data_IF_904803049068
#
_entry.id   IF_904803049068
#
_cell.length_a   1.000
_cell.length_b   1.000
_cell.length_c   1.000
_cell.angle_alpha   90.00
_cell.angle_beta   90.00
_cell.angle_gamma   90.00
#
_symmetry.space_group_name_H-M   'P 1'
#
loop_
_entity.id
_entity.type
_entity.pdbx_description
1 polymer ?
#
# COMPACT_ATOMS: atom_id res chain seq x y z
N UNK A 1 -47.72 -12.32 -43.40
CA UNK A 1 -47.08 -11.59 -42.02
C UNK A 1 -46.24 -13.19 -41.24
N UNK A 2 -44.86 -13.27 -41.63
CA UNK A 2 -43.82 -13.87 -40.84
C UNK A 2 -43.15 -12.95 -39.60
N UNK A 3 -43.66 -12.77 -38.50
CA UNK A 3 -42.55 -12.58 -37.55
C UNK A 3 -41.08 -13.23 -37.38
N UNK A 4 -40.22 -12.27 -37.61
CA UNK A 4 -39.18 -12.85 -37.40
C UNK A 4 -38.40 -13.40 -35.91
N UNK A 5 -38.78 -14.38 -35.63
CA UNK A 5 -37.92 -14.99 -34.36
C UNK A 5 -36.43 -14.82 -34.60
N UNK A 6 -35.66 -13.72 -34.32
CA UNK A 6 -34.40 -13.45 -34.36
C UNK A 6 -33.58 -14.05 -32.72
N UNK A 7 -32.73 -14.51 -32.62
CA UNK A 7 -32.20 -15.39 -31.30
C UNK A 7 -31.94 -14.81 -30.23
N UNK A 8 -32.53 -14.21 -29.10
CA UNK A 8 -31.92 -13.56 -27.85
C UNK A 8 -31.70 -14.22 -27.44
N UNK A 9 -30.79 -15.65 -27.54
CA UNK A 9 -29.99 -16.47 -27.12
C UNK A 9 -28.50 -15.97 -27.19
N UNK A 10 -28.22 -15.49 -28.34
CA UNK A 10 -26.63 -14.94 -28.67
C UNK A 10 -26.35 -13.36 -28.12
N UNK A 11 -27.36 -12.66 -28.44
CA UNK A 11 -27.46 -11.64 -27.47
C UNK A 11 -26.82 -11.07 -25.68
N UNK A 12 -27.51 -12.63 -25.21
CA UNK A 12 -27.42 -12.94 -23.56
C UNK A 12 -25.72 -13.15 -23.44
N UNK A 13 -25.40 -13.97 -23.95
CA UNK A 13 -23.81 -14.49 -23.75
C UNK A 13 -22.70 -13.39 -24.48
N UNK A 14 -23.27 -12.60 -25.44
CA UNK A 14 -22.52 -11.92 -25.71
C UNK A 14 -21.95 -10.91 -24.40
N UNK A 15 -23.40 -9.81 -24.01
CA UNK A 15 -23.52 -9.47 -23.01
C UNK A 15 -23.15 -9.80 -21.94
N UNK A 16 -22.80 -11.45 -21.33
CA UNK A 16 -22.01 -11.75 -20.40
C UNK A 16 -20.52 -12.04 -20.40
N UNK A 17 -20.35 -11.98 -21.35
CA UNK A 17 -18.96 -11.94 -21.99
C UNK A 17 -18.19 -10.10 -22.16
N UNK A 18 -19.32 -9.72 -22.03
CA UNK A 18 -18.58 -8.14 -22.21
C UNK A 18 -18.59 -7.34 -20.79
N UNK A 19 -19.68 -8.33 -19.76
CA UNK A 19 -19.71 -7.68 -18.25
C UNK A 19 -18.63 -8.16 -17.87
N UNK A 20 -18.31 -9.70 -18.26
CA UNK A 20 -16.91 -10.53 -17.62
C UNK A 20 -15.73 -9.52 -17.81
N UNK A 21 -15.43 -9.11 -18.87
CA UNK A 21 -14.29 -8.92 -19.85
C UNK A 21 -13.35 -7.51 -18.49
N UNK A 22 -14.97 -6.77 -18.06
CA UNK A 22 -14.48 -5.89 -17.32
C UNK A 22 -13.87 -5.71 -16.19
N UNK A 23 -13.97 -7.37 -15.54
CA UNK A 23 -12.96 -7.72 -14.56
C UNK A 23 -11.91 -8.43 -14.89
N UNK A 24 -11.52 -8.44 -15.95
CA UNK A 24 -10.23 -9.43 -16.78
C UNK A 24 -9.05 -8.29 -15.87
N UNK A 25 -8.13 -8.67 -15.91
CA UNK A 25 -6.89 -8.29 -15.58
C UNK A 25 -6.50 -6.90 -16.68
N UNK A 26 -6.12 -7.71 -17.72
CA UNK A 26 -5.81 -6.52 -19.10
C UNK A 26 -6.74 -5.45 -19.03
N UNK A 27 -8.38 -5.66 -18.53
CA UNK A 27 -8.79 -4.17 -18.23
C UNK A 27 -8.70 -3.09 -17.03
N UNK A 28 -7.87 -4.14 -16.10
CA UNK A 28 -7.75 -3.33 -14.67
C UNK A 28 -6.84 -2.49 -14.47
N UNK A 29 -7.14 -0.75 -14.42
CA UNK A 29 -6.63 0.51 -14.37
C UNK A 29 -5.27 0.01 -13.39
N UNK A 30 -4.24 0.26 -13.88
CA UNK A 30 -2.68 0.60 -13.14
C UNK A 30 -2.78 1.17 -12.39
N UNK A 31 -2.32 1.50 -11.21
CA UNK A 31 -2.03 2.67 -10.52
C UNK A 31 -0.41 3.04 -10.40
N UNK A 32 -0.27 4.10 -11.04
CA UNK A 32 1.22 4.86 -11.15
C UNK A 32 2.07 4.91 -10.22
N UNK A 33 3.07 4.71 -9.81
CA UNK A 33 4.28 5.28 -8.97
C UNK A 33 4.13 7.24 -8.96
N UNK A 34 4.11 7.10 -7.45
CA UNK A 34 4.13 8.54 -7.26
C UNK A 34 5.48 9.21 -6.56
N UNK A 35 6.10 10.52 -6.62
CA UNK A 35 7.31 11.19 -6.30
C UNK A 35 6.85 11.66 -4.73
N UNK A 36 7.67 11.47 -4.00
CA UNK A 36 7.92 12.46 -2.60
C UNK A 36 8.73 12.73 -1.86
N UNK A 37 8.98 13.76 -1.52
CA UNK A 37 10.04 14.42 -0.73
C UNK A 37 10.14 13.95 0.89
N UNK A 38 11.07 12.90 1.02
CA UNK A 38 10.90 12.44 2.63
C UNK A 38 11.51 13.18 3.99
N UNK A 39 12.92 13.33 3.12
CA UNK A 39 13.86 14.03 4.10
C UNK A 39 14.62 15.26 3.39
N UNK A 40 15.06 16.77 4.43
CA UNK A 40 15.39 17.74 3.88
C UNK A 40 16.93 17.40 3.91
N UNK A 41 17.50 16.48 4.54
CA UNK A 41 18.88 16.11 4.80
C UNK A 41 19.59 15.68 3.56
N UNK A 42 19.02 14.60 2.72
CA UNK A 42 19.40 13.56 1.54
C UNK A 42 18.91 15.02 0.14
N UNK A 43 20.26 15.41 0.03
CA UNK A 43 19.83 16.52 -1.19
C UNK A 43 20.88 16.05 -2.51
N UNK A 44 20.68 16.51 -3.40
CA UNK A 44 21.53 16.17 -4.79
C UNK A 44 22.49 17.10 -4.81
N UNK A 45 23.29 17.41 -6.19
CA UNK A 45 24.57 18.07 -6.53
C UNK A 45 24.27 19.55 -6.09
N UNK A 46 22.78 19.86 -6.52
CA UNK A 46 22.66 21.06 -6.96
C UNK A 46 21.93 21.75 -5.39
N UNK A 47 21.49 20.88 -4.40
CA UNK A 47 20.89 21.14 -3.25
C UNK A 47 19.81 20.99 -2.86
N UNK A 48 18.92 19.97 -4.13
CA UNK A 48 18.04 19.90 -4.13
C UNK A 48 17.48 18.35 -3.01
N UNK A 49 16.25 18.94 -2.39
CA UNK A 49 15.81 17.28 -1.53
C UNK A 49 15.82 16.23 -2.92
N UNK A 50 15.96 15.40 -1.97
CA UNK A 50 15.55 13.73 -3.07
C UNK A 50 14.20 13.35 -3.56
N UNK A 51 13.46 13.09 -4.55
CA UNK A 51 12.60 12.28 -4.57
C UNK A 51 12.21 11.14 -4.37
N UNK A 52 12.07 10.64 -3.53
CA UNK A 52 11.30 9.14 -3.44
C UNK A 52 10.87 8.62 -4.32
N UNK A 53 10.65 7.46 -5.02
CA UNK A 53 9.62 6.89 -5.52
C UNK A 53 8.76 5.43 -4.65
N UNK A 54 7.08 5.83 -4.83
CA UNK A 54 6.45 5.03 -3.58
C UNK A 54 5.94 4.40 -5.06
N UNK A 55 5.15 3.05 -4.61
CA UNK A 55 4.61 2.20 -5.16
C UNK A 55 3.23 2.01 -4.34
N UNK A 56 1.91 1.43 -5.04
CA UNK A 56 1.17 1.28 -4.21
C UNK A 56 1.09 -0.47 -3.91
N UNK A 57 1.38 -1.00 -2.58
CA UNK A 57 1.24 -2.06 -2.43
C UNK A 57 0.34 -2.94 -2.35
N UNK A 58 -0.01 -4.27 -3.07
CA UNK A 58 -1.07 -4.91 -3.39
C UNK A 58 -2.00 -5.74 -2.00
N UNK A 59 -3.16 -6.06 -1.87
CA UNK A 59 -3.85 -6.30 -0.64
C UNK A 59 -2.93 -7.88 -0.37
N UNK A 60 -2.25 -8.38 -1.10
CA UNK A 60 -1.84 -9.37 -0.44
C UNK A 60 -0.73 -9.65 -0.02
N UNK A 61 0.29 -8.56 -0.38
CA UNK A 61 1.80 -7.66 0.51
C UNK A 61 1.27 -7.25 1.63
N UNK A 62 -0.24 -6.80 1.34
CA UNK A 62 -0.49 -6.10 3.11
C UNK A 62 -0.36 -7.06 3.75
N UNK A 63 -1.21 -8.36 3.24
CA UNK A 63 -1.72 -8.93 4.32
C UNK A 63 -0.67 -9.68 4.66
N UNK A 64 0.61 -10.28 3.94
CA UNK A 64 1.55 -10.89 4.77
C UNK A 64 2.72 -9.59 5.88
N UNK A 65 2.31 -8.49 5.34
CA UNK A 65 2.84 -7.49 5.84
C UNK A 65 2.05 -7.73 7.42
N UNK A 66 0.86 -7.33 7.08
CA UNK A 66 -0.31 -7.88 8.66
C UNK A 66 0.23 -9.00 9.24
N UNK A 67 0.33 -10.45 8.43
CA UNK A 67 0.46 -11.46 9.66
C UNK A 67 1.77 -11.39 10.16
N UNK A 68 3.14 -11.29 9.59
CA UNK A 68 4.12 -11.37 10.38
C UNK A 68 4.21 -10.15 11.47
N UNK A 69 3.39 -8.75 11.33
CA UNK A 69 3.46 -8.35 12.50
C UNK A 69 2.93 -8.68 14.04
N UNK A 70 1.53 -9.59 13.45
CA UNK A 70 0.61 -10.14 14.82
C UNK A 70 1.65 -11.34 15.34
N UNK A 71 0.83 -11.07 16.57
CA UNK A 71 2.05 -12.11 17.78
C UNK A 71 0.78 -12.34 18.54
N UNK A 72 1.00 -13.67 19.31
CA UNK A 72 0.26 -14.59 20.05
C UNK A 72 0.35 -13.89 21.27
N UNK A 73 -0.33 -13.20 22.16
CA UNK A 73 0.05 -12.86 23.43
C UNK A 73 -1.25 -13.46 24.42
N UNK A 74 -0.31 -13.92 25.80
CA UNK A 74 -0.94 -15.04 27.00
C UNK A 74 -1.86 -13.78 27.53
N UNK A 75 -3.15 -14.33 27.81
CA UNK A 75 -4.20 -13.80 28.50
C UNK A 75 -4.00 -13.97 29.66
N UNK A 76 -3.92 -12.60 30.69
CA UNK A 76 -3.70 -12.58 31.92
C UNK A 76 -4.83 -13.00 32.78
N UNK A 77 -4.51 -13.99 33.60
CA UNK A 77 -5.48 -14.73 34.70
C UNK A 77 -5.94 -16.00 33.78
N UNK A 78 -5.57 -16.79 32.47
CA UNK A 78 -6.15 -17.25 31.73
C UNK A 78 -4.92 -18.43 31.06
N UNK A 79 -4.32 -19.45 31.91
CA UNK A 79 -3.16 -20.32 31.39
C UNK A 79 -3.98 -21.21 30.29
N UNK A 80 -2.69 -21.25 29.07
CA UNK A 80 -3.32 -21.58 27.25
C UNK A 80 -3.99 -20.97 26.65
N UNK A 81 -4.49 -19.58 26.94
CA UNK A 81 -5.36 -18.52 26.33
C UNK A 81 -4.58 -17.87 25.87
N UNK A 82 -4.55 -17.56 24.54
CA UNK A 82 -3.90 -16.25 23.53
C UNK A 82 -4.88 -15.41 23.08
N UNK A 83 -4.07 -14.34 22.58
CA UNK A 83 -5.06 -13.91 21.94
C UNK A 83 -3.75 -12.61 20.89
N UNK A 84 -4.79 -12.65 20.17
CA UNK A 84 -3.82 -11.84 18.77
C UNK A 84 -3.07 -10.63 18.84
N UNK A 85 -2.53 -10.16 18.90
CA UNK A 85 -1.72 -8.33 19.24
C UNK A 85 -1.32 -8.00 18.10
N UNK A 86 -1.61 -7.06 16.75
CA UNK A 86 -1.20 -6.45 15.70
C UNK A 86 -0.11 -5.65 17.06
N UNK A 87 1.42 -5.45 16.02
CA UNK A 87 2.72 -4.79 16.59
C UNK A 87 2.36 -3.25 15.77
N UNK A 88 1.56 -2.54 15.68
CA UNK A 88 0.94 -1.40 14.77
C UNK A 88 2.33 -0.85 14.53
N UNK A 89 3.39 -0.27 15.20
CA UNK A 89 4.66 0.18 14.42
C UNK A 89 5.78 -0.42 14.14
N UNK A 90 5.43 -1.75 14.22
CA UNK A 90 6.36 -2.49 13.09
C UNK A 90 5.69 -2.78 11.58
N UNK A 91 4.09 -3.05 12.33
CA UNK A 91 3.26 -2.60 10.85
C UNK A 91 3.41 -1.63 9.63
N UNK A 92 3.33 -0.62 10.44
CA UNK A 92 3.42 0.68 9.73
C UNK A 92 5.00 1.09 9.03
N UNK A 93 5.95 0.38 10.03
CA UNK A 93 7.66 0.80 8.88
C UNK A 93 7.32 -0.18 8.16
N UNK A 94 6.97 -2.00 8.24
CA UNK A 94 7.08 -2.88 7.00
C UNK A 94 6.06 -2.30 6.16
N UNK A 95 5.09 -1.64 6.34
CA UNK A 95 4.09 -1.08 5.06
C UNK A 95 5.13 0.24 4.36
N UNK A 96 5.82 1.01 4.98
CA UNK A 96 6.68 2.18 4.29
C UNK A 96 7.79 1.65 3.31
N UNK A 97 8.52 0.79 4.27
CA UNK A 97 9.32 0.27 3.28
C UNK A 97 9.46 -0.72 2.08
N UNK A 98 7.89 -1.38 2.43
CA UNK A 98 7.40 -2.23 0.99
C UNK A 98 6.90 -1.07 0.06
N UNK A 99 6.57 0.21 0.44
CA UNK A 99 5.77 1.20 -0.45
C UNK A 99 6.71 1.84 -1.33
N UNK A 100 8.34 2.16 -0.93
CA UNK A 100 9.15 2.38 -1.83
C UNK A 100 10.10 1.69 -2.75
N UNK A 101 9.46 2.40 -3.78
CA UNK A 101 10.30 1.73 -5.14
C UNK A 101 11.73 2.11 -4.92
N UNK A 102 11.93 3.35 -4.84
CA UNK A 102 12.92 4.22 -5.27
C UNK A 102 13.56 5.06 -3.94
N UNK A 103 14.47 5.13 -3.18
CA UNK A 103 15.59 4.09 -3.25
C UNK A 103 15.04 2.76 -3.00
N UNK A 104 16.03 1.34 -3.35
CA UNK A 104 15.98 0.61 -3.18
C UNK A 104 16.18 0.20 -1.35
N UNK A 105 15.16 -0.17 -0.91
CA UNK A 105 15.67 -0.07 0.46
C UNK A 105 16.35 -2.03 0.78
N UNK A 106 16.37 -2.78 -0.05
CA UNK A 106 16.53 -4.22 -0.57
C UNK A 106 17.92 -4.09 -0.67
N UNK A 107 18.50 -2.99 -1.06
CA UNK A 107 20.13 -2.90 -1.60
C UNK A 107 21.07 -3.21 -0.82
N UNK A 108 21.85 -4.02 -0.72
CA UNK A 108 22.96 -4.76 0.41
C UNK A 108 24.19 -3.10 0.72
N UNK A 109 24.45 -2.83 -0.39
CA UNK A 109 25.64 -1.65 -0.36
C UNK A 109 24.88 -0.46 0.17
N UNK A 110 24.03 -0.21 -0.16
CA UNK A 110 22.90 0.96 0.75
C UNK A 110 22.68 0.45 2.24
N UNK A 111 21.99 -0.43 2.70
CA UNK A 111 22.60 -1.21 4.00
C UNK A 111 23.27 -0.98 4.62
N UNK A 112 24.40 -1.56 4.34
CA UNK A 112 26.33 -1.66 4.57
C UNK A 112 26.16 -0.32 4.79
N UNK A 113 26.16 0.82 3.65
CA UNK A 113 26.38 2.26 4.21
C UNK A 113 25.95 2.94 5.56
N UNK A 114 24.95 2.34 6.14
CA UNK A 114 24.47 3.09 7.00
C UNK A 114 24.54 1.98 8.40
N UNK A 115 25.10 0.87 8.12
CA UNK A 115 25.45 -0.15 8.89
C UNK A 115 24.43 -0.84 9.47
N UNK A 116 23.20 -1.19 8.98
CA UNK A 116 22.13 -2.02 9.15
C UNK A 116 21.98 -2.98 8.05
N UNK A 117 21.07 -3.67 8.21
CA UNK A 117 20.87 -4.90 7.50
C UNK A 117 19.39 -5.39 7.14
N UNK A 118 18.55 -4.74 7.97
CA UNK A 118 17.10 -4.22 7.04
C UNK A 118 16.74 -3.63 6.31
N UNK A 119 15.57 -3.53 5.40
CA UNK A 119 14.87 -2.32 5.20
C UNK A 119 14.59 -1.08 5.80
N UNK A 120 13.65 -1.78 7.34
CA UNK A 120 13.13 -1.26 7.80
C UNK A 120 14.07 -0.52 9.00
N UNK A 121 15.18 -0.96 9.62
CA UNK A 121 16.33 -0.38 10.20
C UNK A 121 16.73 1.11 9.11
N UNK A 122 17.24 0.39 7.79
CA UNK A 122 17.62 1.61 6.94
C UNK A 122 16.73 2.47 6.04
N UNK A 123 15.08 2.53 6.62
CA UNK A 123 13.89 3.91 6.77
C UNK A 123 14.13 4.56 7.73
N UNK A 124 14.81 4.02 9.05
CA UNK A 124 14.76 5.09 10.05
C UNK A 124 16.17 5.98 10.44
N UNK A 125 17.35 4.92 9.66
CA UNK A 125 18.97 5.73 10.05
C UNK A 125 18.22 6.85 8.17
N UNK A 126 17.55 6.64 7.23
CA UNK A 126 17.40 7.57 6.46
C UNK A 126 16.43 8.89 6.77
N UNK A 127 16.05 8.70 7.68
CA UNK A 127 14.63 9.58 8.18
C UNK A 127 15.06 9.64 9.15
N UNK A 128 16.05 10.06 10.61
CA UNK A 128 16.36 9.77 11.24
C UNK A 128 15.74 10.93 12.31
N UNK A 129 14.89 12.38 11.66
CA UNK A 129 14.27 13.03 12.23
C UNK A 129 12.86 12.53 12.89
N UNK A 130 12.22 12.29 13.84
CA UNK A 130 10.53 11.99 14.44
C UNK A 130 9.45 12.76 13.74
N UNK A 131 10.01 13.58 13.39
CA UNK A 131 8.90 14.85 12.82
C UNK A 131 9.02 13.70 11.49
N UNK A 132 9.73 14.06 10.79
CA UNK A 132 9.99 13.96 8.89
C UNK A 132 9.73 12.26 8.69
N UNK A 133 9.68 11.44 9.70
CA UNK A 133 8.89 9.63 9.81
C UNK A 133 7.56 9.80 9.92
N UNK A 134 7.05 10.41 10.76
CA UNK A 134 5.45 10.97 11.30
C UNK A 134 5.04 11.36 9.80
N UNK A 135 5.31 12.56 9.44
CA UNK A 135 5.09 13.10 7.85
C UNK A 135 4.96 11.66 7.00
N UNK A 136 5.91 11.03 6.81
CA UNK A 136 5.71 9.74 5.87
C UNK A 136 4.81 8.68 6.05
N UNK A 137 4.45 8.30 7.59
CA UNK A 137 4.32 7.40 8.01
C UNK A 137 2.95 7.67 7.58
N UNK A 138 2.16 9.04 7.68
CA UNK A 138 0.82 9.52 7.39
C UNK A 138 0.44 9.62 5.52
N UNK A 139 2.13 9.97 5.18
CA UNK A 139 1.28 10.26 3.55
C UNK A 139 1.73 9.07 2.93
N UNK A 140 2.08 7.80 3.43
CA UNK A 140 2.00 6.37 2.95
C UNK A 140 0.83 5.91 3.63
N UNK A 141 0.27 5.91 4.54
CA UNK A 141 -0.81 5.50 4.99
C UNK A 141 -2.13 6.03 4.03
N UNK A 142 -2.15 7.25 3.49
CA UNK A 142 -2.59 7.94 2.57
C UNK A 142 -2.82 7.39 1.51
N UNK A 143 -1.59 7.63 0.33
CA UNK A 143 -1.34 6.60 -0.53
C UNK A 143 -1.52 5.43 -0.84
N UNK A 144 -1.64 4.84 0.17
CA UNK A 144 -2.13 3.24 0.14
C UNK A 144 -3.60 2.90 0.64
N UNK A 145 -4.16 4.33 0.53
CA UNK A 145 -6.02 3.97 1.04
C UNK A 145 -5.93 3.87 1.92
N UNK A 146 -5.87 3.49 3.15
CA UNK A 146 -6.05 3.44 4.71
C UNK A 146 -6.69 4.70 5.21
N UNK A 147 -6.76 5.82 4.95
CA UNK A 147 -7.40 6.59 5.49
C UNK A 147 -9.33 6.65 4.93
N UNK A 148 -9.68 6.13 6.30
CA UNK A 148 -11.28 6.06 6.31
C UNK A 148 -11.39 7.22 6.17
N UNK A 149 -12.58 7.45 4.82
CA UNK A 149 -13.72 8.47 4.47
C UNK A 149 -13.41 9.30 5.33
N UNK A 150 -13.00 10.97 4.39
CA UNK A 150 -13.49 11.97 4.76
C UNK A 150 -14.53 12.63 3.86
N UNK A 151 -14.55 12.26 2.75
CA UNK A 151 -15.04 12.45 0.76
C UNK A 151 -15.93 11.81 0.46
N UNK A 152 -16.61 10.90 0.91
CA UNK A 152 -17.68 10.14 0.60
C UNK A 152 -18.93 10.76 1.63
N UNK A 153 -18.99 11.61 1.66
CA UNK A 153 -20.47 12.11 2.44
C UNK A 153 -21.04 13.95 1.86
N UNK A 154 -20.51 14.18 0.68
CA UNK A 154 -21.25 15.16 -0.17
C UNK A 154 -22.21 15.16 -1.56
N UNK A 155 -22.10 14.05 -2.00
CA UNK A 155 -22.48 14.03 -3.53
C UNK A 155 -23.45 12.71 -3.44
N UNK A 156 -24.64 12.25 -2.23
CA UNK A 156 -25.51 11.58 -2.53
C UNK A 156 -26.92 12.23 -1.96
N UNK A 157 -27.12 13.82 -1.85
CA UNK A 157 -28.03 14.67 -1.18
C UNK A 157 -28.92 15.05 -2.45
N UNK A 158 -28.76 14.98 -3.88
CA UNK A 158 -29.15 15.50 -4.86
C UNK A 158 -29.04 14.06 -6.24
N UNK A 159 -30.38 13.33 -6.11
CA UNK A 159 -31.12 12.88 -7.48
C UNK A 159 -32.15 12.32 -6.68
#
# INVERSE_FOLDING_TARGET
>A
MGQDFFPKKLEREDQDMSEFSRFMKANKMVKENEKHIVTESLRDENGKPLEWEFRHISSKENEEIREQCTIDVPVTGKPNVYRPRLKSAEYIRKMIAASIEYPDLYDAQLQDSYGVKTPEDLLLEMVDDPGEYNMLAEYVQKFQGFQSSFQEKVDEAKN
#
